data_IF_128525620489
#
_entry.id   IF_128525620489
#
_cell.length_a   1.000
_cell.length_b   1.000
_cell.length_c   1.000
_cell.angle_alpha   90.00
_cell.angle_beta   90.00
_cell.angle_gamma   90.00
#
_symmetry.space_group_name_H-M   'P 1'
#
loop_
_entity.id
_entity.type
_entity.pdbx_description
1 polymer ?
#
# COMPACT_ATOMS: atom_id res chain seq x y z
N UNK A 1 6.78 -6.63 -4.03
CA UNK A 1 7.88 -7.46 -3.62
C UNK A 1 8.47 -8.33 -5.05
N UNK A 2 9.37 -9.36 -5.36
CA UNK A 2 9.64 -10.18 -6.64
C UNK A 2 9.84 -11.56 -5.76
N UNK A 3 8.18 -12.44 -5.97
CA UNK A 3 8.38 -13.58 -6.23
C UNK A 3 8.95 -14.60 -6.93
N UNK A 4 9.15 -15.81 -7.06
CA UNK A 4 9.30 -16.65 -8.16
C UNK A 4 8.54 -16.87 -9.11
N UNK A 5 8.70 -16.71 -10.32
CA UNK A 5 7.53 -17.02 -11.62
C UNK A 5 6.76 -18.39 -10.64
N UNK A 6 7.24 -19.27 -9.92
CA UNK A 6 6.54 -20.58 -9.79
C UNK A 6 5.53 -20.13 -9.15
N UNK A 7 5.55 -19.24 -7.98
CA UNK A 7 4.77 -19.24 -6.83
C UNK A 7 3.78 -17.87 -7.47
N UNK A 8 4.60 -17.00 -8.23
CA UNK A 8 3.60 -15.82 -9.32
C UNK A 8 2.64 -16.32 -10.05
N UNK A 9 2.61 -17.35 -10.66
CA UNK A 9 1.70 -18.46 -11.38
C UNK A 9 0.91 -19.05 -10.93
N UNK A 10 1.17 -19.44 -10.17
CA UNK A 10 -0.04 -20.31 -8.62
C UNK A 10 -0.93 -19.20 -8.61
N UNK A 11 -0.50 -18.32 -7.71
CA UNK A 11 -1.37 -17.31 -7.21
C UNK A 11 -2.42 -17.13 -8.60
N UNK A 12 -1.84 -16.53 -9.69
CA UNK A 12 -2.81 -15.74 -10.91
C UNK A 12 -3.57 -16.58 -11.08
N UNK A 13 -3.26 -18.11 -11.51
CA UNK A 13 -4.18 -18.66 -11.83
C UNK A 13 -5.36 -19.09 -10.61
N UNK A 14 -4.91 -19.05 -9.67
CA UNK A 14 -5.97 -19.56 -8.30
C UNK A 14 -6.69 -18.20 -8.02
N UNK A 15 -6.71 -17.03 -8.80
CA UNK A 15 -7.59 -15.57 -8.79
C UNK A 15 -7.74 -15.15 -9.82
N UNK A 16 -7.27 -14.38 -10.54
CA UNK A 16 -8.06 -14.07 -11.68
C UNK A 16 -7.00 -13.51 -13.04
N UNK A 17 -6.63 -14.79 -13.90
CA UNK A 17 -5.36 -14.66 -14.66
C UNK A 17 -5.81 -13.71 -16.02
N UNK A 18 -6.85 -13.28 -16.30
CA UNK A 18 -7.02 -11.93 -16.71
C UNK A 18 -6.51 -10.80 -16.44
N UNK A 19 -6.31 -10.86 -14.99
CA UNK A 19 -5.96 -9.10 -14.50
C UNK A 19 -4.50 -9.31 -14.31
N UNK A 20 -3.88 -8.29 -14.02
CA UNK A 20 -2.67 -8.06 -13.26
C UNK A 20 -2.33 -8.43 -12.33
N UNK A 21 -1.63 -8.73 -11.82
CA UNK A 21 -1.30 -9.24 -10.28
C UNK A 21 0.00 -8.49 -9.77
N UNK A 22 -0.22 -7.84 -8.65
CA UNK A 22 0.65 -7.02 -7.84
C UNK A 22 0.84 -7.76 -6.65
N UNK A 23 2.35 -7.58 -6.14
CA UNK A 23 2.69 -8.60 -4.80
C UNK A 23 3.27 -7.18 -3.59
N UNK A 24 2.42 -7.01 -2.98
CA UNK A 24 3.03 -5.75 -2.26
C UNK A 24 3.42 -6.19 -0.22
N UNK A 25 4.31 -5.93 0.25
CA UNK A 25 4.20 -5.64 1.45
C UNK A 25 4.54 -4.05 2.11
N UNK A 26 4.00 -4.39 2.97
CA UNK A 26 3.98 -3.02 3.74
C UNK A 26 4.49 -3.08 5.34
N UNK A 27 5.46 -2.10 5.52
CA UNK A 27 6.24 -1.75 6.87
C UNK A 27 5.43 -1.53 8.23
N UNK A 28 5.83 -1.68 9.11
CA UNK A 28 5.13 -1.25 10.45
C UNK A 28 3.53 -2.35 10.71
N UNK A 29 3.13 -2.86 9.68
CA UNK A 29 1.52 -3.53 9.75
C UNK A 29 1.64 -4.88 8.66
N UNK A 30 1.00 -5.90 9.69
CA UNK A 30 0.50 -6.92 9.31
C UNK A 30 -0.29 -7.46 7.72
N UNK A 31 0.11 -8.05 6.98
CA UNK A 31 -1.53 -8.35 6.20
C UNK A 31 -2.79 -8.46 6.72
N UNK A 32 -3.11 -9.15 7.57
CA UNK A 32 -4.14 -9.16 8.42
C UNK A 32 -4.79 -8.13 8.89
N UNK A 33 -3.61 -7.24 9.26
CA UNK A 33 -4.43 -6.40 10.34
C UNK A 33 -4.53 -5.18 8.90
N UNK A 34 -3.55 -4.78 7.82
CA UNK A 34 -4.36 -4.19 6.81
C UNK A 34 -5.46 -4.35 6.19
N UNK A 35 -5.85 -5.53 6.00
CA UNK A 35 -7.33 -6.28 5.35
C UNK A 35 -7.88 -6.24 6.23
N UNK A 36 -7.93 -6.25 7.59
CA UNK A 36 -9.44 -6.17 8.50
C UNK A 36 -9.23 -5.01 8.66
N UNK A 37 -8.59 -3.64 8.75
CA UNK A 37 -9.03 -2.26 9.03
C UNK A 37 -8.75 -1.32 7.63
N UNK A 38 -8.71 -1.80 6.05
CA UNK A 38 -9.01 -1.07 4.92
C UNK A 38 -10.14 -1.04 4.67
N UNK A 39 -11.19 0.17 4.77
CA UNK A 39 -12.70 0.10 4.57
C UNK A 39 -12.81 -0.04 3.06
N UNK A 40 -12.30 0.31 1.93
CA UNK A 40 -12.51 -0.16 0.84
C UNK A 40 -12.05 -1.43 0.14
N UNK A 41 -12.33 -1.94 -1.07
CA UNK A 41 -11.93 -3.03 -2.25
C UNK A 41 -10.73 -2.48 -2.80
N UNK A 42 -10.51 -0.75 -3.07
CA UNK A 42 -9.60 -0.34 -3.91
C UNK A 42 -8.84 0.63 -3.16
N UNK A 43 -7.42 0.38 -3.71
CA UNK A 43 -6.38 0.88 -3.12
C UNK A 43 -5.80 2.14 -4.48
N UNK A 44 -4.77 3.11 -4.19
CA UNK A 44 -3.93 3.87 -5.12
C UNK A 44 -2.56 3.99 -4.56
N UNK A 45 -1.89 3.36 -5.88
CA UNK A 45 -0.71 3.12 -5.84
C UNK A 45 0.16 3.97 -6.04
N UNK A 46 1.12 4.66 -5.99
CA UNK A 46 1.97 5.56 -6.79
C UNK A 46 3.50 4.90 -6.21
N UNK A 47 4.21 5.39 -7.32
CA UNK A 47 5.62 5.45 -7.49
C UNK A 47 6.47 6.60 -6.46
N UNK A 48 7.34 6.52 -5.88
CA UNK A 48 8.27 7.38 -5.99
C UNK A 48 9.76 6.90 -5.77
N UNK A 49 10.81 8.01 -6.05
CA UNK A 49 12.06 7.57 -6.72
C UNK A 49 13.10 6.70 -5.74
N UNK A 50 12.29 7.34 -3.92
CA UNK A 50 13.45 6.64 -2.94
C UNK A 50 11.92 6.76 -1.82
N UNK A 51 12.97 5.61 -0.66
CA UNK A 51 11.94 5.69 0.35
C UNK A 51 11.88 7.05 1.01
N UNK A 52 12.39 7.80 1.20
CA UNK A 52 12.81 9.37 1.78
C UNK A 52 11.63 10.46 0.85
N UNK A 53 11.33 9.99 -0.19
CA UNK A 53 10.36 10.64 -1.08
C UNK A 53 8.92 10.36 -0.84
N UNK A 54 9.23 8.91 -0.96
CA UNK A 54 7.78 8.20 -0.31
C UNK A 54 7.02 8.70 0.98
N UNK A 55 7.97 8.53 1.88
CA UNK A 55 7.51 9.18 3.32
C UNK A 55 7.03 10.48 3.33
N UNK A 56 8.00 11.65 2.22
CA UNK A 56 7.48 13.21 1.94
C UNK A 56 5.98 13.01 1.84
N UNK A 57 5.75 12.18 0.32
CA UNK A 57 4.73 12.57 -0.02
C UNK A 57 3.67 12.29 0.80
N UNK A 58 3.46 10.79 1.36
CA UNK A 58 2.33 10.69 2.12
C UNK A 58 2.38 11.24 3.58
N UNK A 59 3.22 11.76 3.71
CA UNK A 59 2.86 13.43 4.97
C UNK A 59 2.52 14.43 4.47
N UNK A 60 2.88 15.28 3.11
CA UNK A 60 2.38 15.83 2.39
C UNK A 60 0.72 15.35 1.80
N UNK A 61 0.89 14.43 1.36
CA UNK A 61 -1.00 13.96 1.31
C UNK A 61 -1.86 14.36 2.37
N UNK A 62 -1.21 13.85 3.43
CA UNK A 62 -1.96 13.44 4.83
C UNK A 62 -1.91 15.14 5.55
N UNK A 63 -1.05 15.66 5.29
CA UNK A 63 -1.35 16.82 6.25
C UNK A 63 -2.12 17.69 5.07
N UNK A 64 -2.27 17.52 3.68
CA UNK A 64 -3.41 18.39 3.01
C UNK A 64 -4.97 18.18 2.88
N UNK A 65 -4.53 16.44 3.18
CA UNK A 65 -6.26 15.75 3.84
C UNK A 65 -6.83 16.31 5.06
N UNK A 66 -5.62 16.65 6.06
CA UNK A 66 -6.15 17.32 7.35
C UNK A 66 -6.83 18.30 7.27
N UNK A 67 -5.89 19.65 6.46
CA UNK A 67 -5.82 21.01 6.00
C UNK A 67 -7.62 21.08 5.37
N UNK A 68 -8.08 19.63 4.96
CA UNK A 68 -9.42 19.54 3.85
C UNK A 68 -10.47 19.53 4.98
N UNK A 69 -9.84 19.34 6.55
CA UNK A 69 -11.17 18.78 7.32
C UNK A 69 -11.22 17.44 7.46
N UNK A 70 -10.47 16.34 6.72
CA UNK A 70 -10.45 15.16 6.55
C UNK A 70 -9.11 14.49 8.10
N UNK A 71 -10.48 13.32 8.31
CA UNK A 71 -9.61 12.62 9.76
C UNK A 71 -8.69 11.91 9.08
N UNK A 72 -7.30 11.44 8.58
CA UNK A 72 -6.76 10.75 8.14
C UNK A 72 -6.40 9.95 9.27
N UNK A 73 -5.85 8.36 9.01
CA UNK A 73 -5.29 7.69 9.60
C UNK A 73 -4.45 7.20 9.06
N UNK A 74 -2.85 7.44 9.49
CA UNK A 74 -2.14 6.72 8.74
C UNK A 74 -1.81 4.97 8.87
N UNK A 75 -1.47 3.55 8.24
CA UNK A 75 -1.05 2.78 8.38
C UNK A 75 0.26 1.93 7.66
N UNK A 76 0.76 1.74 9.11
CA UNK A 76 2.14 0.84 8.51
C UNK A 76 3.09 2.10 9.18
N UNK A 77 4.53 2.04 8.81
CA UNK A 77 5.63 2.70 9.43
C UNK A 77 5.36 3.93 8.66
N UNK A 78 5.38 4.98 9.20
CA UNK A 78 5.44 6.34 8.40
C UNK A 78 6.60 7.30 9.73
N UNK A 79 7.73 7.71 8.76
CA UNK A 79 8.48 8.65 9.33
C UNK A 79 7.78 9.84 9.24
N UNK A 80 7.06 10.42 10.29
CA UNK A 80 6.83 12.00 10.56
C UNK A 80 7.46 13.07 11.16
N UNK A 81 8.80 12.61 11.34
CA UNK A 81 9.93 13.77 11.45
C UNK A 81 10.88 13.31 10.13
#
# INVERSE_FOLDING_TARGET
>A
VKLSQKETQLRWKETTPQWPIMHAVLKGVTRDQMMARHKSNHIQVVYAPNEKCAHKGVRIKAAMLAEMGLRVQLCGDVALR
#
